data_IF_211863474027
#
_entry.id   IF_211863474027
#
_cell.length_a   1.000
_cell.length_b   1.000
_cell.length_c   1.000
_cell.angle_alpha   90.00
_cell.angle_beta   90.00
_cell.angle_gamma   90.00
#
_symmetry.space_group_name_H-M   'P 1'
#
loop_
_entity.id
_entity.type
_entity.pdbx_description
1 polymer ?
#
# COMPACT_ATOMS: atom_id res chain seq x y z
N UNK A 1 -37.81 19.39 -1.47
CA UNK A 1 -37.58 20.27 -2.41
C UNK A 1 -38.83 20.28 -3.39
N UNK A 2 -38.79 21.51 -4.20
CA UNK A 2 -40.07 21.55 -5.17
C UNK A 2 -40.37 20.87 -5.69
N UNK A 3 -39.79 19.53 -5.97
CA UNK A 3 -40.11 18.83 -7.32
C UNK A 3 -39.89 17.20 -6.36
N UNK A 4 -40.74 16.06 -6.73
CA UNK A 4 -40.51 15.38 -5.98
C UNK A 4 -40.19 14.15 -6.46
N UNK A 5 -40.21 13.66 -8.03
CA UNK A 5 -39.17 12.98 -8.72
C UNK A 5 -37.86 13.14 -8.48
N UNK A 6 -37.50 14.39 -8.55
CA UNK A 6 -35.45 14.99 -7.82
C UNK A 6 -35.52 14.17 -6.66
N UNK A 7 -36.10 14.38 -5.90
CA UNK A 7 -35.68 13.91 -4.75
C UNK A 7 -35.85 12.44 -4.61
N UNK A 8 -36.65 11.65 -5.13
CA UNK A 8 -36.90 9.88 -5.33
C UNK A 8 -35.59 9.30 -6.13
N UNK A 9 -35.55 10.24 -7.74
CA UNK A 9 -34.10 9.78 -7.63
C UNK A 9 -32.50 10.23 -7.14
N UNK A 10 -32.67 11.44 -6.56
CA UNK A 10 -31.48 11.57 -5.42
C UNK A 10 -31.31 10.44 -4.72
N UNK A 11 -32.07 10.23 -3.72
CA UNK A 11 -32.46 9.26 -2.96
C UNK A 11 -31.89 7.80 -3.00
N UNK A 12 -32.70 7.08 -4.01
CA UNK A 12 -31.88 5.87 -4.64
C UNK A 12 -30.77 5.97 -5.46
N UNK A 13 -30.05 7.38 -5.80
CA UNK A 13 -28.97 6.81 -6.46
C UNK A 13 -27.85 6.79 -5.55
N UNK A 14 -27.39 7.78 -4.07
CA UNK A 14 -27.01 8.07 -3.11
C UNK A 14 -27.03 6.46 -2.46
N UNK A 15 -28.05 5.84 -2.37
CA UNK A 15 -28.56 4.96 -1.83
C UNK A 15 -27.83 3.57 -2.71
N UNK A 16 -27.53 3.61 -3.50
CA UNK A 16 -27.04 2.99 -4.48
C UNK A 16 -25.31 2.57 -4.57
N UNK A 17 -25.02 4.26 -4.50
CA UNK A 17 -23.75 4.32 -4.22
C UNK A 17 -22.70 4.12 -2.98
N UNK A 18 -23.47 4.15 -2.07
CA UNK A 18 -23.05 3.89 -0.61
C UNK A 18 -23.46 2.00 -0.60
N UNK A 19 -23.80 1.55 -1.40
CA UNK A 19 -24.38 -0.10 -1.32
C UNK A 19 -23.35 -0.43 -2.38
N UNK A 20 -23.25 0.07 -3.11
CA UNK A 20 -21.39 0.05 -4.12
C UNK A 20 -20.46 -0.01 -3.51
N UNK A 21 -19.85 1.04 -2.55
CA UNK A 21 -18.99 1.04 -1.71
C UNK A 21 -18.95 -0.05 -0.79
N UNK A 22 -20.09 -0.07 -0.18
CA UNK A 22 -19.84 -1.57 1.02
C UNK A 22 -19.37 -2.49 0.15
N UNK A 23 -20.41 -3.18 -0.78
CA UNK A 23 -20.04 -4.19 -1.85
C UNK A 23 -18.21 -3.95 -2.40
N UNK A 24 -18.00 -3.13 -2.60
CA UNK A 24 -16.50 -2.78 -3.07
C UNK A 24 -15.50 -3.28 -1.42
N UNK A 25 -15.26 -2.49 -0.45
CA UNK A 25 -15.06 -2.58 0.59
C UNK A 25 -15.15 -4.06 1.48
N UNK A 26 -16.09 -4.71 0.95
CA UNK A 26 -16.40 -6.33 1.84
C UNK A 26 -15.69 -7.21 0.79
N UNK A 27 -15.74 -7.21 -0.22
CA UNK A 27 -14.48 -7.68 -1.27
C UNK A 27 -13.45 -7.87 -0.98
N UNK A 28 -12.85 -6.25 -0.83
CA UNK A 28 -11.55 -6.49 -0.34
C UNK A 28 -10.91 -7.20 0.77
N UNK A 29 -11.58 -6.88 2.07
CA UNK A 29 -11.75 -7.87 3.37
C UNK A 29 -11.80 -8.93 3.23
N UNK A 30 -12.24 -9.51 2.52
CA UNK A 30 -12.77 -11.25 2.23
C UNK A 30 -11.44 -11.46 1.31
N UNK A 31 -11.04 -10.89 0.03
CA UNK A 31 -9.53 -11.18 -0.60
C UNK A 31 -8.84 -10.89 0.39
N UNK A 32 -8.45 -10.24 1.23
CA UNK A 32 -7.33 -9.43 2.06
C UNK A 32 -7.07 -11.07 2.85
N UNK A 33 -8.61 -11.58 3.26
CA UNK A 33 -8.72 -12.96 4.32
C UNK A 33 -8.39 -13.88 3.93
N UNK A 34 -8.63 -14.29 2.40
CA UNK A 34 -8.28 -15.32 1.61
C UNK A 34 -6.61 -15.03 1.40
N UNK A 35 -6.15 -14.49 1.02
CA UNK A 35 -4.55 -14.37 1.04
C UNK A 35 -3.82 -14.45 2.14
N UNK A 36 -4.69 -13.72 3.47
CA UNK A 36 -3.79 -14.13 4.98
C UNK A 36 -3.40 -15.54 5.19
N UNK A 37 -5.40 -16.38 5.19
CA UNK A 37 -5.51 -17.51 5.70
C UNK A 37 -5.33 -18.51 4.64
N UNK A 38 -6.00 -18.88 3.46
CA UNK A 38 -6.41 -19.71 2.23
C UNK A 38 -4.93 -19.86 1.44
N UNK A 39 -4.76 -19.01 0.39
CA UNK A 39 -3.79 -18.21 -0.49
C UNK A 39 -2.69 -17.23 0.20
N UNK A 40 -1.74 -18.46 0.99
CA UNK A 40 -0.77 -17.56 1.20
C UNK A 40 0.67 -16.69 0.43
N UNK A 41 0.59 -17.48 -0.37
CA UNK A 41 1.31 -17.55 -1.72
C UNK A 41 0.86 -16.93 -2.70
N UNK A 42 -0.23 -16.18 -2.59
CA UNK A 42 -0.62 -15.54 -3.83
C UNK A 42 0.01 -13.61 -3.96
N UNK A 43 0.35 -13.76 -2.60
CA UNK A 43 0.97 -12.27 -2.50
C UNK A 43 2.40 -12.29 -2.81
N UNK A 44 3.26 -13.21 -2.88
CA UNK A 44 4.64 -13.27 -2.93
C UNK A 44 5.50 -12.72 -4.30
N UNK A 45 4.44 -12.79 -5.78
CA UNK A 45 5.03 -12.23 -6.16
C UNK A 45 5.46 -10.42 -6.12
N UNK A 46 4.47 -10.05 -5.41
CA UNK A 46 4.34 -8.46 -4.84
C UNK A 46 5.84 -7.72 -4.34
N UNK A 47 6.44 -9.33 -3.58
CA UNK A 47 7.95 -9.41 -3.08
C UNK A 47 9.28 -8.89 -3.93
N UNK A 48 8.73 -9.17 -5.18
CA UNK A 48 9.78 -9.30 -6.13
C UNK A 48 10.05 -8.14 -7.14
N UNK A 49 9.04 -7.46 -7.52
CA UNK A 49 8.65 -6.13 -8.18
C UNK A 49 9.12 -4.95 -7.21
N UNK A 50 8.97 -4.98 -5.74
CA UNK A 50 8.92 -4.11 -4.50
C UNK A 50 10.16 -3.82 -3.98
N UNK A 51 11.31 -4.93 -4.03
CA UNK A 51 13.03 -4.73 -3.53
C UNK A 51 13.57 -3.14 -3.96
N UNK A 52 14.10 -2.51 -2.99
CA UNK A 52 14.56 -1.64 -3.23
C UNK A 52 16.12 -1.81 -4.19
N UNK A 53 16.06 -1.03 -5.33
CA UNK A 53 17.23 -1.28 -6.32
C UNK A 53 18.31 -1.11 -5.34
N UNK A 54 19.65 -2.06 -5.31
CA UNK A 54 20.97 -2.02 -4.82
C UNK A 54 21.14 -0.54 -5.14
N UNK A 55 21.62 -0.13 -3.59
CA UNK A 55 22.86 1.28 -3.64
C UNK A 55 23.90 0.83 -4.37
N UNK A 56 24.77 0.42 -4.27
CA UNK A 56 25.80 -0.12 -4.96
C UNK A 56 26.09 -1.23 -6.22
N UNK A 57 26.18 -1.03 -7.03
CA UNK A 57 26.65 -2.17 -7.77
C UNK A 57 27.81 -2.77 -7.21
N UNK A 58 27.37 -4.69 -7.83
CA UNK A 58 28.74 -5.12 -6.97
C UNK A 58 30.06 -5.18 -7.42
N UNK A 59 30.26 -4.41 -9.01
CA UNK A 59 31.29 -3.84 -9.96
C UNK A 59 32.20 -2.79 -9.07
N UNK A 60 30.96 -2.26 -8.75
CA UNK A 60 32.01 -1.06 -7.89
C UNK A 60 32.49 -1.23 -6.45
N UNK A 61 31.67 -2.27 -5.33
CA UNK A 61 32.51 -2.62 -4.42
C UNK A 61 33.93 -2.86 -4.37
N UNK A 62 34.36 -4.26 -5.73
CA UNK A 62 35.40 -4.68 -6.14
C UNK A 62 36.35 -3.46 -6.17
N UNK A 63 35.87 -2.81 -7.14
CA UNK A 63 36.89 -1.31 -7.39
C UNK A 63 37.22 -0.37 -6.37
N UNK A 64 36.43 -0.43 -5.16
CA UNK A 64 36.98 0.42 -4.45
C UNK A 64 37.98 0.18 -3.29
N UNK A 65 37.39 -1.15 -3.00
CA UNK A 65 38.53 -2.76 -2.77
C UNK A 65 39.92 -2.60 -3.10
N UNK A 66 40.10 -2.81 -4.51
CA UNK A 66 41.17 -2.45 -5.26
C UNK A 66 41.77 -0.83 -5.35
N UNK A 67 40.90 -0.02 -5.21
CA UNK A 67 41.31 1.31 -4.70
C UNK A 67 42.05 1.32 -3.60
N UNK A 68 41.95 0.88 -2.44
CA UNK A 68 41.89 1.01 -0.95
C UNK A 68 43.49 0.09 -1.16
N UNK A 69 43.35 -0.62 -1.32
CA UNK A 69 44.45 -1.64 -1.28
C UNK A 69 45.84 -1.45 -1.84
N UNK A 70 45.42 -0.53 -3.20
CA UNK A 70 46.68 0.56 -3.95
C UNK A 70 46.89 1.42 -3.32
N UNK A 71 46.29 1.74 -2.26
CA UNK A 71 46.42 3.31 -1.71
C UNK A 71 47.55 4.27 -1.89
N UNK A 72 48.63 3.59 -1.68
CA UNK A 72 49.76 4.30 -1.33
C UNK A 72 50.82 4.16 -2.85
N UNK A 73 50.34 3.21 -3.61
CA UNK A 73 51.12 2.72 -4.72
C UNK A 73 49.98 3.61 -6.41
N UNK A 74 49.05 3.72 -5.94
CA UNK A 74 48.31 4.85 -6.70
C UNK A 74 47.82 6.08 -7.10
N UNK A 75 49.49 6.94 -6.01
CA UNK A 75 49.27 8.20 -6.51
C UNK A 75 48.28 8.89 -5.81
N UNK A 76 46.98 8.83 -5.24
CA UNK A 76 45.94 9.02 -4.01
C UNK A 76 46.06 10.37 -3.18
N UNK A 77 45.34 11.00 -3.25
CA UNK A 77 45.08 12.63 -2.48
C UNK A 77 44.95 12.17 -1.30
N UNK A 78 45.07 12.39 0.08
CA UNK A 78 44.53 12.68 1.11
C UNK A 78 43.01 12.33 0.99
N UNK A 79 42.46 13.13 0.32
CA UNK A 79 40.43 13.36 0.02
C UNK A 79 39.98 12.42 -0.40
N UNK A 80 41.09 11.55 -1.63
CA UNK A 80 40.33 10.76 -1.62
C UNK A 80 40.51 9.48 -1.40
N UNK A 81 41.36 8.86 -0.96
CA UNK A 81 41.62 8.10 0.10
C UNK A 81 40.42 7.90 1.61
N UNK A 82 40.44 9.40 1.88
CA UNK A 82 39.13 9.43 2.60
C UNK A 82 37.90 8.65 1.98
N UNK A 83 37.61 9.29 0.68
CA UNK A 83 36.38 9.24 -0.34
C UNK A 83 36.62 7.56 -0.39
N UNK A 84 37.30 6.74 -0.98
CA UNK A 84 37.00 5.48 -0.80
C UNK A 84 37.02 4.49 0.68
N UNK A 85 37.85 5.37 1.82
CA UNK A 85 37.36 4.50 3.51
C UNK A 85 35.84 4.96 3.88
N UNK A 86 35.13 5.89 3.30
CA UNK A 86 34.22 7.09 4.03
C UNK A 86 32.85 5.80 3.10
N UNK A 87 33.01 5.05 1.33
CA UNK A 87 32.45 4.77 0.70
C UNK A 87 32.14 3.14 1.31
N UNK A 88 33.36 2.55 1.27
CA UNK A 88 33.30 1.21 1.88
C UNK A 88 32.73 1.34 3.50
N UNK A 89 32.81 2.36 4.09
CA UNK A 89 31.83 1.97 5.14
C UNK A 89 30.62 2.21 5.07
N UNK A 90 30.26 3.17 4.43
CA UNK A 90 28.67 3.06 4.12
C UNK A 90 28.05 1.84 3.13
N UNK A 91 29.00 1.32 2.46
CA UNK A 91 28.77 0.22 1.86
C UNK A 91 28.68 -1.06 2.70
N UNK A 92 29.54 -0.97 3.58
CA UNK A 92 29.15 -2.29 4.75
C UNK A 92 28.01 -1.59 5.87
N UNK A 93 27.82 -0.45 5.94
CA UNK A 93 26.35 0.04 6.80
C UNK A 93 25.44 -0.27 5.79
N UNK A 94 25.29 -0.33 4.50
CA UNK A 94 23.86 -0.35 3.56
C UNK A 94 24.01 -1.73 4.02
N UNK A 95 24.68 -2.83 3.45
CA UNK A 95 24.78 -4.38 3.83
C UNK A 95 24.36 -4.79 5.20
N UNK A 96 24.77 -3.93 6.06
CA UNK A 96 23.99 -4.67 7.28
C UNK A 96 22.58 -4.25 7.46
N UNK A 97 22.54 -3.02 7.05
CA UNK A 97 21.07 -2.66 7.20
C UNK A 97 20.25 -3.54 6.59
N UNK A 98 20.65 -3.75 4.96
CA UNK A 98 19.87 -4.75 4.18
C UNK A 98 19.71 -6.30 4.66
N UNK A 99 20.47 -6.56 5.51
CA UNK A 99 20.14 -8.03 6.43
C UNK A 99 18.94 -8.08 7.50
N UNK A 100 18.86 -6.93 7.92
CA UNK A 100 17.61 -6.54 8.80
C UNK A 100 16.53 -6.29 8.31
N UNK A 101 16.27 -6.05 7.51
CA UNK A 101 15.35 -6.23 6.29
C UNK A 101 14.09 -7.34 6.55
N UNK A 102 12.62 -7.01 6.81
CA UNK A 102 12.37 -8.45 6.81
C UNK A 102 11.85 -8.34 5.12
N UNK A 103 11.71 -9.46 4.59
CA UNK A 103 11.64 -9.79 3.35
C UNK A 103 9.90 -9.65 2.99
N UNK A 104 8.89 -9.94 4.18
CA UNK A 104 7.23 -9.73 3.81
C UNK A 104 7.05 -8.26 3.86
N UNK A 105 7.88 -6.96 4.39
CA UNK A 105 7.82 -5.87 5.08
C UNK A 105 6.68 -4.97 3.64
N UNK A 106 6.79 -5.35 2.66
CA UNK A 106 6.53 -5.23 1.01
C UNK A 106 4.61 -5.85 0.79
N UNK A 107 4.91 -6.84 1.62
CA UNK A 107 3.35 -7.62 1.55
C UNK A 107 2.33 -7.25 3.06
N UNK A 108 3.12 -6.89 3.57
CA UNK A 108 2.69 -6.13 4.88
C UNK A 108 2.07 -5.05 5.06
N UNK A 109 2.84 -4.34 4.31
CA UNK A 109 2.25 -2.28 3.39
C UNK A 109 1.11 -2.88 2.34
N UNK A 110 1.33 -3.27 1.49
CA UNK A 110 0.06 -3.70 0.65
C UNK A 110 -1.10 -4.33 1.45
N UNK A 111 -1.05 -4.84 2.17
CA UNK A 111 -2.45 -5.35 3.12
C UNK A 111 -2.77 -4.75 3.98
N UNK A 112 -1.47 -3.78 4.60
CA UNK A 112 -2.26 -2.69 5.82
C UNK A 112 -2.81 -1.81 4.58
N UNK A 113 -2.54 -1.09 3.45
CA UNK A 113 -3.13 0.02 2.55
C UNK A 113 -4.39 -0.83 2.26
N UNK A 114 -4.71 -2.08 1.95
CA UNK A 114 -5.97 -2.55 1.25
C UNK A 114 -7.05 -2.63 3.08
N UNK A 115 -6.48 -3.11 3.63
CA UNK A 115 -7.62 -2.70 4.77
C UNK A 115 -8.08 -1.70 4.78
N UNK A 116 -7.03 -0.43 5.06
CA UNK A 116 -7.41 0.98 5.17
C UNK A 116 -8.23 1.70 4.42
N UNK A 117 -8.21 0.79 3.29
CA UNK A 117 -8.84 1.68 1.81
C UNK A 117 -10.39 1.10 1.80
N UNK A 118 -10.43 0.11 2.13
CA UNK A 118 -11.85 -1.24 2.58
C UNK A 118 -12.59 -0.66 3.29
N UNK A 119 -11.88 0.01 4.61
CA UNK A 119 -12.37 0.23 5.34
C UNK A 119 -12.73 1.58 5.78
N UNK A 120 -12.17 2.96 4.81
CA UNK A 120 -12.30 3.53 4.69
C UNK A 120 -14.06 3.72 3.34
N UNK A 121 -14.10 2.93 3.21
CA UNK A 121 -15.24 2.62 1.90
C UNK A 121 -16.42 2.17 2.73
N UNK A 122 -16.22 0.83 3.78
CA UNK A 122 -17.10 0.66 4.36
C UNK A 122 -17.96 1.87 5.33
N UNK A 123 -16.91 2.75 6.12
CA UNK A 123 -17.07 3.71 7.24
C UNK A 123 -18.01 4.62 6.65
N UNK A 124 -17.51 4.75 5.33
CA UNK A 124 -18.23 5.67 4.58
C UNK A 124 -19.76 5.47 4.08
N UNK A 125 -19.67 4.38 2.90
CA UNK A 125 -20.26 3.71 2.56
C UNK A 125 -21.98 3.39 3.25
N UNK A 126 -21.61 2.93 4.54
CA UNK A 126 -22.49 2.52 5.34
C UNK A 126 -23.43 3.39 6.10
N UNK A 127 -23.19 4.48 6.34
CA UNK A 127 -23.75 5.25 7.24
C UNK A 127 -24.60 6.14 5.69
N UNK A 128 -23.86 6.80 4.26
CA UNK A 128 -24.58 6.77 3.15
C UNK A 128 -25.60 6.11 3.38
N UNK A 129 -25.12 4.55 2.80
CA UNK A 129 -26.69 3.79 2.66
C UNK A 129 -27.76 3.81 3.41
N UNK A 130 -27.73 3.25 4.85
CA UNK A 130 -28.10 3.06 6.19
C UNK A 130 -29.28 4.80 5.86
N UNK A 131 -28.50 5.62 5.83
CA UNK A 131 -29.24 7.20 5.43
C UNK A 131 -30.33 7.00 4.35
N UNK A 132 -30.08 7.06 3.19
CA UNK A 132 -30.72 7.25 2.02
C UNK A 132 -31.74 6.13 2.49
N UNK A 133 -30.98 4.76 2.37
CA UNK A 133 -32.38 3.52 2.46
C UNK A 133 -33.57 3.66 3.43
N UNK A 134 -33.46 4.16 4.22
CA UNK A 134 -34.24 4.49 5.72
C UNK A 134 -35.32 5.71 5.59
N UNK A 135 -34.46 6.49 4.70
CA UNK A 135 -35.53 7.41 4.39
C UNK A 135 -36.90 6.81 3.01
N UNK A 136 -36.23 6.41 2.24
CA UNK A 136 -36.97 5.72 1.63
C UNK A 136 -38.10 4.60 1.81
N UNK A 137 -37.69 3.77 2.77
CA UNK A 137 -38.63 2.59 3.23
C UNK A 137 -39.56 3.75 4.21
N UNK A 138 -38.90 4.46 5.08
CA UNK A 138 -40.35 5.25 5.40
C UNK A 138 -41.26 6.06 4.38
N UNK A 139 -41.12 6.52 3.33
CA UNK A 139 -41.62 7.11 2.30
C UNK A 139 -42.48 5.68 2.04
N UNK A 140 -42.18 4.91 1.20
CA UNK A 140 -42.89 3.81 0.76
C UNK A 140 -44.28 3.43 1.78
N UNK A 141 -44.01 2.79 3.01
CA UNK A 141 -44.80 2.80 3.96
C UNK A 141 -45.88 3.62 4.08
N UNK A 142 -45.62 4.92 4.05
CA UNK A 142 -46.79 6.00 4.10
C UNK A 142 -47.18 5.76 2.86
N UNK A 143 -46.83 5.82 1.85
CA UNK A 143 -47.71 5.51 0.38
C UNK A 143 -48.81 4.24 0.45
N UNK A 144 -48.10 3.66 1.30
CA UNK A 144 -49.17 2.21 1.61
C UNK A 144 -49.93 2.27 2.33
N UNK A 145 -49.98 3.35 3.15
CA UNK A 145 -50.88 3.50 4.73
C UNK A 145 -51.87 4.44 4.12
N UNK A 146 -52.02 4.89 2.76
CA UNK A 146 -52.50 5.80 2.31
C UNK A 146 -54.17 5.77 1.14
#
# INVERSE_FOLDING_TARGET
MKNPIIRTIYLYLFALVGLAMLVIGSSMIINLGLKAWVFTQADKQDNYMSQPMPLYLEKETSNAQNLQACADKCNLTEDQKKQVANWLNDYESWKQQQKNVDPNIWVVRNRQRQAATALSLILIGLPLWLFHWSVIKKDNKKEEGA
#
